data_IF_484767422796
#
_entry.id   IF_484767422796
#
_cell.length_a   1.000
_cell.length_b   1.000
_cell.length_c   1.000
_cell.angle_alpha   90.00
_cell.angle_beta   90.00
_cell.angle_gamma   90.00
#
_symmetry.space_group_name_H-M   'P 1'
#
loop_
_entity.id
_entity.type
_entity.pdbx_description
1 polymer ?
#
# COMPACT_ATOMS: atom_id res chain seq x y z
N UNK A 1 -15.60 14.88 -11.14
CA UNK A 1 -13.54 14.62 -11.04
C UNK A 1 -13.51 13.50 -10.45
N UNK A 2 -13.41 12.10 -10.71
CA UNK A 2 -12.98 11.16 -9.46
C UNK A 2 -11.91 11.38 -8.91
N UNK A 3 -11.71 11.00 -7.42
CA UNK A 3 -10.36 11.32 -6.69
C UNK A 3 -9.74 10.15 -7.15
N UNK A 4 -8.13 10.52 -7.14
CA UNK A 4 -7.24 9.54 -7.21
C UNK A 4 -6.74 9.43 -5.64
N UNK A 5 -6.59 8.13 -5.55
CA UNK A 5 -5.84 7.46 -4.37
C UNK A 5 -4.51 6.62 -4.76
N UNK A 6 -4.08 6.26 -4.13
CA UNK A 6 -2.19 5.99 -4.45
C UNK A 6 -2.01 5.09 -3.78
N UNK A 7 -1.34 3.77 -3.88
CA UNK A 7 -1.15 2.61 -3.34
C UNK A 7 0.42 2.53 -3.44
N UNK A 8 0.95 2.62 -2.33
CA UNK A 8 2.81 2.20 -2.64
C UNK A 8 2.51 0.77 -2.28
N UNK A 9 3.34 0.26 -3.08
CA UNK A 9 3.69 -1.45 -3.51
C UNK A 9 4.88 -1.57 -3.21
N UNK A 10 5.09 -2.99 -1.91
CA UNK A 10 6.02 -3.50 -1.86
C UNK A 10 6.35 -4.84 -2.56
N UNK A 11 7.51 -5.16 -2.88
CA UNK A 11 7.80 -6.64 -3.24
C UNK A 11 8.78 -7.55 -2.60
N UNK A 12 8.20 -8.26 -1.88
CA UNK A 12 9.35 -9.35 -0.79
C UNK A 12 9.74 -10.49 -1.91
N UNK A 13 11.17 -10.77 -1.70
CA UNK A 13 12.04 -11.93 -2.86
C UNK A 13 11.10 -13.27 -3.20
N UNK A 14 10.50 -13.84 -1.85
CA UNK A 14 9.70 -14.52 -1.33
C UNK A 14 8.39 -14.94 -1.01
N UNK A 15 7.78 -13.34 -1.19
CA UNK A 15 6.25 -13.33 -0.26
C UNK A 15 5.34 -12.40 -1.14
N UNK A 16 5.67 -12.38 -2.14
CA UNK A 16 4.74 -11.93 -3.16
C UNK A 16 5.27 -10.31 -3.54
N UNK A 17 3.50 -9.59 -3.30
CA UNK A 17 3.45 -8.19 -3.31
C UNK A 17 2.20 -7.42 -2.36
N UNK A 18 2.96 -6.35 -1.71
CA UNK A 18 2.27 -6.02 -0.48
C UNK A 18 1.71 -4.61 -1.31
N UNK A 19 0.44 -4.03 -0.88
CA UNK A 19 0.00 -2.91 -0.80
C UNK A 19 -0.68 -2.13 -0.24
N UNK A 20 -0.94 -0.88 0.08
CA UNK A 20 -0.79 0.08 1.33
C UNK A 20 -1.35 1.33 0.56
N UNK A 21 -3.23 1.85 0.52
CA UNK A 21 -3.35 2.67 0.25
C UNK A 21 -2.77 3.89 1.44
N UNK A 22 -2.31 5.06 0.79
CA UNK A 22 -1.20 6.35 1.45
C UNK A 22 -2.57 7.46 2.21
N UNK A 23 -3.83 7.13 1.76
CA UNK A 23 -4.53 8.19 2.53
C UNK A 23 -5.84 7.42 2.90
N UNK A 24 -6.06 6.16 2.98
CA UNK A 24 -7.19 5.26 3.42
C UNK A 24 -6.79 3.76 4.14
N UNK A 25 -7.23 3.22 5.17
CA UNK A 25 -6.92 2.44 5.65
C UNK A 25 -7.55 0.67 4.69
N UNK A 26 -7.08 1.11 3.74
CA UNK A 26 -7.13 -0.12 2.73
C UNK A 26 -5.94 -1.13 2.45
N UNK A 27 -5.57 -2.15 2.81
CA UNK A 27 -4.39 -3.18 2.45
C UNK A 27 -4.97 -4.38 2.29
N UNK A 28 -3.77 -4.96 1.27
CA UNK A 28 -4.21 -6.33 0.55
C UNK A 28 -2.77 -6.80 -0.34
N UNK A 29 -2.94 -7.99 -0.68
CA UNK A 29 -1.37 -8.19 -0.86
C UNK A 29 -2.23 -9.30 -1.90
N UNK A 30 -0.87 -10.02 -3.19
CA UNK A 30 -1.27 -11.08 -3.99
C UNK A 30 -0.02 -11.78 -4.54
N UNK A 31 0.23 -12.93 -4.83
CA UNK A 31 1.17 -13.66 -4.91
C UNK A 31 1.70 -13.33 -6.31
N UNK A 32 1.14 -12.88 -7.24
CA UNK A 32 1.50 -11.79 -8.19
C UNK A 32 1.06 -10.73 -8.67
N UNK A 33 1.72 -9.71 -9.53
CA UNK A 33 1.06 -8.21 -9.82
C UNK A 33 -0.40 -8.15 -10.03
N UNK A 34 -0.77 -9.40 -11.28
CA UNK A 34 -2.12 -9.77 -11.69
C UNK A 34 -2.84 -10.06 -10.38
N UNK A 35 -2.84 -10.91 -9.56
CA UNK A 35 -3.58 -11.06 -8.26
C UNK A 35 -3.46 -10.02 -7.61
N UNK A 36 -2.49 -8.87 -7.28
CA UNK A 36 -2.47 -7.59 -6.60
C UNK A 36 -3.51 -6.43 -7.02
N UNK A 37 -3.22 -6.67 -8.59
CA UNK A 37 -4.69 -5.63 -9.09
C UNK A 37 -5.95 -6.13 -8.89
N UNK A 38 -6.12 -7.03 -8.98
CA UNK A 38 -7.40 -7.45 -8.55
C UNK A 38 -8.08 -7.37 -7.25
N UNK A 39 -7.11 -7.67 -6.47
CA UNK A 39 -7.55 -7.71 -5.05
C UNK A 39 -7.69 -5.83 -4.14
N UNK A 40 -6.51 -5.47 -4.90
CA UNK A 40 -7.10 -3.87 -4.58
C UNK A 40 -8.19 -3.18 -5.27
N UNK A 41 -8.51 -3.73 -6.60
CA UNK A 41 -9.52 -2.83 -7.07
C UNK A 41 -11.49 -3.91 -6.31
N UNK A 42 -10.89 -5.30 -5.44
CA UNK A 42 -11.81 -5.25 -5.01
C UNK A 42 -12.07 -4.97 -3.78
N UNK A 43 -10.84 -4.40 -2.85
CA UNK A 43 -10.94 -3.96 -1.51
C UNK A 43 -11.33 -2.22 -1.61
N UNK A 44 -10.57 -1.95 -2.88
CA UNK A 44 -11.53 -0.56 -3.10
C UNK A 44 -12.84 -0.18 -3.03
N UNK A 45 -13.25 -0.85 -4.12
CA UNK A 45 -15.12 -1.43 -4.48
C UNK A 45 -15.44 -1.71 -2.56
N UNK A 46 -15.01 -2.62 -1.96
CA UNK A 46 -15.68 -2.70 -1.01
C UNK A 46 -15.70 -1.46 -0.06
N UNK A 47 -14.47 -0.48 0.39
CA UNK A 47 -13.83 0.33 1.18
C UNK A 47 -15.21 1.28 0.22
N UNK A 48 -15.44 1.59 -0.43
CA UNK A 48 -16.18 2.68 -1.12
C UNK A 48 -17.94 1.97 -1.29
N UNK A 49 -18.45 1.05 -1.18
CA UNK A 49 -19.26 0.40 -1.13
C UNK A 49 -21.08 0.93 -1.51
N UNK A 50 -21.20 2.44 -0.38
CA UNK A 50 -22.44 2.96 -0.26
C UNK A 50 -21.55 4.30 -1.10
N UNK A 51 -20.52 4.93 -1.45
CA UNK A 51 -20.36 5.85 -2.31
C UNK A 51 -20.76 5.98 -3.94
N UNK A 52 -21.34 7.20 -3.78
CA UNK A 52 -21.51 7.36 -4.90
C UNK A 52 -20.63 7.73 -6.51
N UNK A 53 -19.56 7.31 -6.15
CA UNK A 53 -18.26 7.65 -7.00
C UNK A 53 -17.44 6.33 -6.24
N UNK A 54 -16.46 5.70 -7.19
CA UNK A 54 -15.52 4.93 -6.55
C UNK A 54 -14.33 5.98 -7.27
N UNK A 55 -12.91 6.07 -6.42
CA UNK A 55 -11.81 6.66 -7.02
C UNK A 55 -10.95 5.89 -7.70
N UNK A 56 -10.41 6.47 -8.80
CA UNK A 56 -9.03 6.07 -9.62
C UNK A 56 -8.00 5.60 -8.76
N UNK A 57 -7.55 4.36 -9.09
CA UNK A 57 -6.38 3.67 -8.75
C UNK A 57 -4.80 4.07 -9.21
N UNK A 58 -4.19 4.54 -8.58
CA UNK A 58 -2.62 4.35 -8.79
C UNK A 58 -2.03 3.35 -8.23
N UNK A 59 -1.27 2.54 -8.69
CA UNK A 59 -0.05 1.80 -8.11
C UNK A 59 1.45 2.64 -8.40
N UNK A 60 1.73 2.28 -7.51
CA UNK A 60 3.46 3.07 -7.43
C UNK A 60 4.08 1.84 -6.76
N UNK A 61 4.74 0.57 -7.55
CA UNK A 61 5.95 0.42 -7.25
C UNK A 61 7.24 0.79 -6.32
N UNK A 62 7.51 0.20 -5.25
CA UNK A 62 8.87 0.74 -4.35
C UNK A 62 9.70 -0.08 -4.67
N UNK A 63 10.71 -0.15 -5.25
CA UNK A 63 12.37 -0.98 -4.83
C UNK A 63 12.49 -1.12 -3.47
N UNK A 64 12.90 -2.29 -3.63
CA UNK A 64 14.12 -2.99 -1.80
C UNK A 64 14.83 -2.00 -2.03
N UNK A 65 15.17 -1.78 -0.74
CA UNK A 65 16.48 -0.50 -0.60
C UNK A 65 16.68 0.95 -0.92
N UNK A 66 15.58 1.60 -0.82
CA UNK A 66 14.64 2.87 -0.28
C UNK A 66 14.86 3.21 0.67
N UNK A 67 15.20 4.31 1.19
CA UNK A 67 15.10 4.90 2.76
C UNK A 67 13.36 4.08 3.05
N UNK A 68 12.70 4.58 2.27
CA UNK A 68 11.13 4.67 2.86
C UNK A 68 10.77 2.72 3.16
N UNK A 69 11.05 2.15 1.97
CA UNK A 69 10.99 0.82 2.19
C UNK A 69 11.63 0.51 3.50
N UNK A 70 13.12 0.91 3.90
CA UNK A 70 13.99 0.42 4.99
C UNK A 70 12.71 0.64 5.94
N UNK A 71 12.46 2.14 6.41
CA UNK A 71 11.84 2.67 7.24
C UNK A 71 10.16 1.38 7.36
N UNK A 72 9.77 1.79 6.54
CA UNK A 72 8.53 0.95 6.86
C UNK A 72 8.45 -0.43 7.11
N UNK A 73 10.08 -1.47 6.88
CA UNK A 73 10.19 -2.74 7.36
C UNK A 73 10.43 -2.50 9.11
N UNK A 74 11.04 -1.30 9.25
CA UNK A 74 11.31 -1.21 10.57
C UNK A 74 9.84 -0.68 11.54
N UNK A 75 9.46 0.16 10.84
CA UNK A 75 8.47 0.32 11.05
C UNK A 75 6.76 -0.78 12.07
N UNK A 76 6.87 -2.02 10.85
CA UNK A 76 5.94 -3.07 10.92
C UNK A 76 6.77 -3.47 12.01
N UNK A 77 7.62 -4.39 11.98
CA UNK A 77 8.75 -4.95 13.15
C UNK A 77 8.23 -4.27 14.62
N UNK A 78 8.57 -2.92 14.28
CA UNK A 78 8.55 -2.46 15.65
C UNK A 78 7.32 -1.91 16.27
N UNK A 79 6.39 -1.95 15.44
CA UNK A 79 5.00 -1.22 16.11
C UNK A 79 5.13 0.25 15.82
N UNK A 80 5.89 0.78 15.55
CA UNK A 80 6.43 2.60 15.55
C UNK A 80 5.86 3.01 14.34
N UNK A 81 5.75 4.36 14.49
CA UNK A 81 5.46 5.08 13.09
C UNK A 81 6.39 5.50 12.46
N UNK A 82 6.50 6.07 10.92
CA UNK A 82 7.36 6.33 10.01
C UNK A 82 8.19 7.25 10.69
N UNK A 83 7.63 8.59 11.87
CA UNK A 83 7.69 9.86 11.68
C UNK A 83 8.99 9.42 13.09
N UNK A 84 8.60 8.20 14.18
CA UNK A 84 9.03 7.97 15.33
C UNK A 84 10.29 7.36 15.04
N UNK A 85 10.48 6.78 14.15
CA UNK A 85 11.88 6.19 13.17
C UNK A 85 12.75 7.38 12.89
N UNK A 86 12.74 8.14 12.17
CA UNK A 86 12.69 9.52 11.58
C UNK A 86 13.39 10.42 12.06
N UNK A 87 12.56 10.37 13.38
CA UNK A 87 13.19 11.52 14.91
C UNK A 87 14.55 10.67 15.50
N UNK A 88 14.57 9.69 15.21
CA UNK A 88 15.67 9.12 15.78
C UNK A 88 17.12 8.95 14.93
N UNK A 89 17.11 9.87 13.98
CA UNK A 89 17.99 9.60 12.72
C UNK A 89 19.07 10.78 13.34
#
# INVERSE_FOLDING_TARGET
MNQTIVFEVSQEEDAGFFAECLTEEIFTQGDNWEELKTNVKEAVKGYYFDQPTVPNIKLHLVKVGTLNSMLRAISLHKQVSKQDILDTL
#
